data_IF_014669650326
#
_entry.id   IF_014669650326
#
_cell.length_a   1.000
_cell.length_b   1.000
_cell.length_c   1.000
_cell.angle_alpha   90.00
_cell.angle_beta   90.00
_cell.angle_gamma   90.00
#
_symmetry.space_group_name_H-M   'P 1'
#
loop_
_entity.id
_entity.type
_entity.pdbx_description
1 polymer ?
#
# COMPACT_ATOMS: atom_id res chain seq x y z
N UNK A 1 49.80 22.31 -9.90
CA UNK A 1 49.15 22.04 -8.47
C UNK A 1 47.72 22.91 -8.22
N UNK A 2 47.98 24.27 -8.53
CA UNK A 2 47.03 25.50 -8.00
C UNK A 2 45.81 25.36 -9.30
N UNK A 3 46.13 24.97 -10.28
CA UNK A 3 44.86 24.81 -11.52
C UNK A 3 44.11 23.94 -11.15
N UNK A 4 44.33 22.73 -10.66
CA UNK A 4 42.96 21.57 -10.55
C UNK A 4 42.19 22.05 -9.14
N UNK A 5 42.32 22.46 -8.37
CA UNK A 5 41.82 23.24 -7.31
C UNK A 5 41.13 24.41 -7.57
N UNK A 6 41.35 25.32 -8.40
CA UNK A 6 40.61 26.19 -9.30
C UNK A 6 39.32 25.96 -9.83
N UNK A 7 39.50 23.99 -10.95
CA UNK A 7 38.29 23.39 -11.33
C UNK A 7 37.07 22.78 -10.40
N UNK A 8 37.65 22.70 -9.39
CA UNK A 8 36.67 21.42 -8.28
C UNK A 8 36.17 23.32 -7.88
N UNK A 9 36.55 24.08 -7.40
CA UNK A 9 35.56 24.99 -7.06
C UNK A 9 34.34 25.83 -7.90
N UNK A 10 35.22 25.81 -9.48
CA UNK A 10 34.22 26.68 -9.99
C UNK A 10 33.35 25.04 -10.66
N UNK A 11 32.79 23.88 -10.46
CA UNK A 11 32.32 22.74 -10.36
C UNK A 11 31.42 23.22 -9.29
N UNK A 12 31.69 23.45 -8.21
CA UNK A 12 30.69 23.65 -7.11
C UNK A 12 30.18 24.96 -7.29
N UNK A 13 30.44 26.09 -7.77
CA UNK A 13 29.97 27.25 -8.32
C UNK A 13 28.84 26.93 -9.18
N UNK A 14 28.80 26.60 -10.15
CA UNK A 14 27.83 26.10 -11.00
C UNK A 14 26.70 25.19 -10.26
N UNK A 15 26.50 24.37 -9.57
CA UNK A 15 25.38 23.71 -8.64
C UNK A 15 24.82 25.10 -7.75
N UNK A 16 25.45 25.66 -7.54
CA UNK A 16 24.95 26.71 -6.01
C UNK A 16 24.14 27.96 -6.68
N UNK A 17 24.23 28.05 -8.31
CA UNK A 17 23.18 29.03 -8.77
C UNK A 17 21.78 28.34 -9.63
N UNK A 18 21.50 27.55 -9.04
CA UNK A 18 19.96 27.12 -9.35
C UNK A 18 19.23 28.23 -8.49
N UNK A 19 19.19 29.12 -9.20
CA UNK A 19 19.11 30.44 -8.74
C UNK A 19 17.38 29.85 -8.31
N UNK A 20 16.73 30.40 -7.22
CA UNK A 20 15.36 31.15 -6.72
C UNK A 20 14.29 30.68 -8.12
N UNK A 21 13.81 29.32 -8.04
CA UNK A 21 12.77 29.29 -8.58
C UNK A 21 11.45 29.83 -9.00
N UNK A 22 11.29 30.36 -10.31
CA UNK A 22 9.76 31.34 -9.84
C UNK A 22 8.32 30.45 -8.91
N UNK A 23 8.01 31.11 -8.60
CA UNK A 23 6.60 30.31 -8.32
C UNK A 23 5.87 29.59 -9.46
N UNK A 24 5.68 28.41 -9.05
CA UNK A 24 5.15 27.37 -10.17
C UNK A 24 3.71 27.64 -10.32
N UNK A 25 3.18 28.24 -11.40
CA UNK A 25 2.22 28.07 -12.04
C UNK A 25 1.65 26.70 -11.97
N UNK A 26 0.50 26.46 -10.58
CA UNK A 26 -0.35 25.34 -10.71
C UNK A 26 -1.14 24.99 -11.77
N UNK A 27 -2.11 25.76 -12.10
CA UNK A 27 -2.70 26.07 -13.18
C UNK A 27 -2.29 25.21 -14.36
N UNK A 28 -1.61 25.60 -15.00
CA UNK A 28 -0.73 25.50 -15.93
C UNK A 28 -0.11 24.40 -15.74
N UNK A 29 0.73 23.93 -14.99
CA UNK A 29 1.27 22.51 -14.62
C UNK A 29 0.19 21.23 -15.00
N UNK A 30 -1.27 21.75 -13.73
CA UNK A 30 -2.34 20.85 -14.05
C UNK A 30 -3.11 20.67 -15.66
N UNK A 31 -2.77 21.32 -16.59
CA UNK A 31 -3.28 21.16 -17.33
C UNK A 31 -2.21 20.82 -18.31
N UNK A 32 -0.82 20.86 -18.07
CA UNK A 32 -0.15 20.34 -18.56
C UNK A 32 -0.29 18.14 -18.07
N UNK A 33 -0.54 18.09 -17.04
CA UNK A 33 -0.89 16.81 -16.58
C UNK A 33 -1.95 15.68 -17.53
N UNK A 34 -2.57 16.53 -18.09
CA UNK A 34 -3.36 16.45 -19.19
C UNK A 34 -3.19 16.26 -20.70
N UNK A 35 -2.15 16.40 -20.93
CA UNK A 35 -1.16 16.64 -22.37
C UNK A 35 -1.48 14.75 -22.98
N UNK A 36 -1.85 14.75 -24.23
CA UNK A 36 -1.73 13.67 -25.00
C UNK A 36 -0.28 13.29 -25.01
N UNK A 37 0.58 14.23 -24.77
CA UNK A 37 2.42 13.59 -25.00
C UNK A 37 2.85 13.37 -23.84
N UNK A 38 3.43 12.20 -23.63
CA UNK A 38 3.63 11.53 -22.46
C UNK A 38 5.16 12.26 -21.51
N UNK A 39 5.80 13.07 -22.28
CA UNK A 39 7.03 13.81 -21.76
C UNK A 39 6.61 14.86 -21.51
N UNK A 40 5.24 15.45 -21.57
CA UNK A 40 4.90 16.70 -21.09
C UNK A 40 4.28 16.70 -19.52
N UNK A 41 3.73 15.50 -19.67
CA UNK A 41 2.66 14.90 -18.57
C UNK A 41 4.35 14.44 -17.34
N UNK A 42 5.49 13.89 -17.30
CA UNK A 42 6.04 13.89 -16.86
C UNK A 42 6.86 14.78 -16.24
N UNK A 43 7.21 15.65 -17.12
CA UNK A 43 7.67 16.89 -16.52
C UNK A 43 6.91 17.59 -15.85
N UNK A 44 5.68 17.88 -16.04
CA UNK A 44 4.69 18.68 -15.08
C UNK A 44 4.57 18.23 -13.31
N UNK A 45 4.74 16.59 -13.33
CA UNK A 45 4.40 15.92 -12.12
C UNK A 45 6.21 16.10 -11.48
N UNK A 46 6.94 16.08 -12.21
CA UNK A 46 8.54 16.88 -11.66
C UNK A 46 8.28 18.07 -11.17
N UNK A 47 7.81 18.75 -12.04
CA UNK A 47 8.08 20.04 -11.64
C UNK A 47 6.79 20.34 -10.58
N UNK A 48 5.93 19.99 -10.43
CA UNK A 48 5.00 20.34 -8.78
C UNK A 48 5.61 19.19 -8.18
N UNK A 49 6.14 18.30 -7.80
CA UNK A 49 6.43 17.75 -7.08
C UNK A 49 8.05 18.05 -6.22
N UNK A 50 9.21 18.99 -7.02
CA UNK A 50 10.17 19.90 -6.87
C UNK A 50 9.87 20.88 -6.60
N UNK A 51 8.64 21.63 -6.87
CA UNK A 51 8.13 23.09 -6.34
C UNK A 51 8.15 23.08 -4.87
N UNK A 52 9.35 23.85 -4.18
CA UNK A 52 9.54 24.49 -2.64
C UNK A 52 7.77 25.12 -2.06
N UNK A 53 6.99 25.85 -3.23
CA UNK A 53 5.79 26.10 -2.84
C UNK A 53 4.69 25.27 -2.91
N UNK A 54 4.78 24.39 -3.28
CA UNK A 54 3.53 23.33 -3.06
C UNK A 54 3.67 22.07 -2.60
N UNK A 55 2.84 22.28 -1.83
CA UNK A 55 2.73 21.26 -0.06
C UNK A 55 1.89 20.38 -0.30
N UNK A 56 2.31 19.02 -0.32
CA UNK A 56 1.24 17.83 -0.03
C UNK A 56 -0.48 18.56 0.41
N UNK A 57 -0.66 19.55 1.32
CA UNK A 57 -1.81 19.76 1.90
C UNK A 57 -2.08 20.44 0.66
N UNK A 58 -1.88 21.38 0.26
CA UNK A 58 -2.23 22.20 -1.76
C UNK A 58 -2.83 21.08 -2.58
N UNK A 59 -1.77 19.63 -2.53
CA UNK A 59 -2.12 18.95 -3.41
C UNK A 59 -3.29 18.43 -3.01
N UNK A 60 -3.32 17.62 -1.73
CA UNK A 60 -4.51 17.34 -1.03
C UNK A 60 -5.88 18.16 -1.60
N UNK A 61 -6.02 19.42 -1.25
CA UNK A 61 -7.04 20.34 -1.68
C UNK A 61 -7.21 20.33 -3.19
N UNK A 62 -6.17 20.43 -4.56
CA UNK A 62 -6.30 20.40 -5.58
C UNK A 62 -7.36 19.23 -5.78
N UNK A 63 -7.16 18.37 -5.61
CA UNK A 63 -7.00 17.25 -6.24
C UNK A 63 -8.76 16.81 -4.99
N UNK A 64 -9.50 17.46 -4.46
CA UNK A 64 -10.89 17.91 -4.19
C UNK A 64 -11.74 18.59 -5.44
N UNK A 65 -10.90 19.31 -6.24
CA UNK A 65 -11.39 20.20 -7.64
C UNK A 65 -12.17 19.57 -8.48
N UNK A 66 -13.66 19.62 -8.17
CA UNK A 66 -14.19 19.27 -9.43
C UNK A 66 -13.67 19.04 -10.77
N UNK A 67 -14.18 18.48 -11.75
CA UNK A 67 -13.69 18.80 -13.05
C UNK A 67 -12.10 18.17 -13.97
N UNK A 68 -11.24 17.67 -12.92
CA UNK A 68 -10.44 17.26 -12.86
C UNK A 68 -10.18 15.96 -13.86
N UNK A 69 -9.40 15.70 -14.45
CA UNK A 69 -9.33 14.17 -15.52
C UNK A 69 -9.42 13.64 -14.76
N UNK A 70 -9.71 12.03 -14.94
CA UNK A 70 -8.94 10.66 -14.84
C UNK A 70 -7.31 11.13 -14.26
N UNK A 71 -6.92 11.25 -15.57
CA UNK A 71 -5.36 10.88 -15.77
C UNK A 71 -4.52 11.86 -15.09
N UNK A 72 -5.10 13.61 -14.62
CA UNK A 72 -4.96 14.59 -13.93
C UNK A 72 -4.77 14.28 -12.45
N UNK A 73 -5.97 13.47 -11.94
CA UNK A 73 -6.43 12.90 -10.43
C UNK A 73 -4.85 11.73 -10.42
N UNK A 74 -5.01 10.22 -11.37
CA UNK A 74 -3.77 9.55 -11.64
C UNK A 74 -2.76 10.02 -11.65
N UNK A 75 -1.84 11.04 -12.01
CA UNK A 75 -0.66 11.84 -12.01
C UNK A 75 -0.67 12.63 -10.53
N UNK A 76 -1.55 13.58 -10.05
CA UNK A 76 -1.77 14.26 -9.00
C UNK A 76 -1.17 12.98 -7.61
N UNK A 77 -1.92 11.92 -7.92
CA UNK A 77 -1.81 11.00 -6.59
C UNK A 77 -0.16 10.61 -6.78
N UNK A 78 -0.19 10.56 -7.75
CA UNK A 78 1.95 9.94 -8.51
C UNK A 78 2.74 11.10 -7.41
N UNK A 79 2.47 12.47 -7.65
CA UNK A 79 3.02 13.92 -7.07
C UNK A 79 2.95 13.62 -5.74
N UNK A 80 1.61 13.13 -5.17
CA UNK A 80 1.28 13.17 -3.51
C UNK A 80 2.02 11.85 -3.10
N UNK A 81 2.33 10.99 -3.41
CA UNK A 81 3.25 9.99 -2.77
C UNK A 81 4.87 10.45 -2.57
N UNK A 82 5.25 11.43 -4.32
CA UNK A 82 6.64 11.69 -3.89
C UNK A 82 6.78 13.06 -2.59
N UNK A 83 6.07 13.89 -2.70
CA UNK A 83 5.82 14.71 -1.30
C UNK A 83 5.70 14.62 -0.22
N UNK A 84 4.83 13.01 -0.21
CA UNK A 84 4.80 12.28 0.83
C UNK A 84 5.73 11.74 1.39
N UNK A 85 7.06 11.38 0.48
CA UNK A 85 8.19 11.04 1.10
C UNK A 85 8.90 11.31 1.19
N UNK A 86 9.25 12.77 1.09
CA UNK A 86 9.90 13.90 1.12
C UNK A 86 9.97 14.29 2.78
N UNK A 87 8.53 14.28 3.32
CA UNK A 87 8.13 15.32 4.49
C UNK A 87 8.56 14.49 5.84
N UNK A 88 8.89 15.42 7.22
CA UNK A 88 8.75 14.80 7.99
C UNK A 88 7.89 13.58 8.57
N UNK A 89 8.30 12.78 8.96
CA UNK A 89 7.01 11.95 9.00
C UNK A 89 6.72 12.31 10.89
N UNK A 90 5.35 11.86 11.18
CA UNK A 90 5.25 11.82 12.42
C UNK A 90 4.99 10.55 13.41
N UNK A 91 5.51 10.67 14.77
CA UNK A 91 6.12 9.23 15.40
C UNK A 91 5.22 9.43 17.23
N UNK A 92 4.62 8.56 17.25
CA UNK A 92 4.24 8.26 18.49
C UNK A 92 4.82 8.41 19.65
N UNK A 93 6.20 7.65 19.87
CA UNK A 93 6.98 7.61 21.09
C UNK A 93 6.71 6.27 21.54
N UNK A 94 6.27 5.62 20.84
CA UNK A 94 6.57 3.95 21.93
C UNK A 94 6.93 2.79 21.12
N UNK A 95 6.99 1.76 21.73
CA UNK A 95 7.54 0.87 21.24
C UNK A 95 6.51 -0.35 21.55
N UNK A 96 6.41 -1.74 20.23
CA UNK A 96 5.85 -1.96 20.17
C UNK A 96 5.90 -3.49 20.58
N UNK A 97 5.22 -4.71 21.42
CA UNK A 97 5.33 -5.73 21.98
C UNK A 97 4.70 -6.86 21.75
N UNK A 98 4.10 -6.57 20.97
CA UNK A 98 3.53 -7.95 19.75
C UNK A 98 1.83 -7.54 19.58
N UNK A 99 0.94 -8.22 19.07
CA UNK A 99 -0.47 -8.36 19.55
C UNK A 99 -1.42 -9.00 20.40
N UNK A 100 -1.62 -8.63 20.93
CA UNK A 100 -2.58 -9.38 21.90
C UNK A 100 -4.24 -10.09 21.25
N UNK A 101 -4.64 -10.58 21.85
CA UNK A 101 -6.21 -10.81 21.64
C UNK A 101 -7.26 -9.69 21.23
N UNK A 102 -6.78 -8.26 21.42
CA UNK A 102 -7.75 -7.23 21.50
C UNK A 102 -7.09 -6.12 20.78
N UNK A 103 -5.61 -6.21 20.51
CA UNK A 103 -5.03 -4.83 19.35
C UNK A 103 -3.73 -5.63 20.08
N UNK A 104 -3.02 -4.16 19.81
CA UNK A 104 -1.54 -3.32 19.90
C UNK A 104 -1.17 -3.49 21.25
N UNK A 105 0.25 -4.26 21.43
CA UNK A 105 0.29 -4.20 23.10
C UNK A 105 1.73 -3.43 23.12
N UNK A 106 1.69 -2.53 23.77
CA UNK A 106 2.78 -1.52 24.01
C UNK A 106 3.35 -2.07 24.91
N UNK A 107 5.63 -2.14 24.39
CA UNK A 107 6.25 -2.66 25.55
C UNK A 107 6.69 -1.59 26.14
N UNK A 108 6.66 -0.43 25.93
CA UNK A 108 7.91 0.87 26.67
C UNK A 108 7.36 1.75 25.81
N UNK A 109 7.16 2.77 26.90
CA UNK A 109 7.29 4.35 26.45
C UNK A 109 8.51 4.99 26.08
N UNK A 110 8.46 5.75 25.20
CA UNK A 110 10.13 6.34 24.69
C UNK A 110 9.70 7.75 25.49
N UNK A 111 11.04 8.13 27.02
CA UNK A 111 10.73 9.41 27.62
C UNK A 111 11.32 10.46 26.58
N UNK A 112 10.24 11.72 27.00
CA UNK A 112 10.69 13.07 26.37
C UNK A 112 9.23 13.04 25.18
N UNK A 113 8.96 12.14 24.27
CA UNK A 113 8.09 11.78 23.90
C UNK A 113 6.40 11.98 24.64
N UNK A 114 5.28 13.03 24.05
CA UNK A 114 4.08 12.92 24.59
C UNK A 114 3.71 11.72 24.94
N UNK A 115 3.72 10.58 24.41
CA UNK A 115 3.02 9.67 24.21
C UNK A 115 3.87 8.58 26.12
N UNK A 116 4.95 9.13 26.57
CA UNK A 116 5.56 9.10 27.76
C UNK A 116 4.38 9.07 29.26
N UNK A 117 3.65 10.04 29.12
CA UNK A 117 2.87 10.81 30.11
C UNK A 117 1.68 10.30 30.03
N UNK A 118 1.27 9.23 28.59
CA UNK A 118 -0.11 9.28 28.24
C UNK A 118 -0.51 7.81 28.84
N UNK A 119 0.88 6.68 28.20
CA UNK A 119 0.40 5.33 27.62
C UNK A 119 1.32 4.43 29.02
N UNK A 120 1.42 3.45 29.32
CA UNK A 120 2.17 2.62 30.07
C UNK A 120 2.66 1.33 29.59
N UNK A 121 3.43 0.52 29.78
CA UNK A 121 3.86 -0.45 29.70
C UNK A 121 2.89 -1.67 29.83
N UNK A 122 2.61 -2.42 28.65
CA UNK A 122 1.38 -3.22 28.83
C UNK A 122 -0.07 -2.85 28.06
N UNK A 123 -0.25 -1.56 28.01
CA UNK A 123 -1.33 -1.04 27.46
C UNK A 123 -1.34 -1.55 26.34
N UNK A 124 -2.61 -2.00 25.72
CA UNK A 124 -3.37 -2.37 24.66
C UNK A 124 -3.99 -1.31 24.07
N UNK A 125 -3.29 -0.90 22.30
CA UNK A 125 -3.93 -0.09 21.56
C UNK A 125 -4.92 -0.96 20.85
N UNK A 126 -5.93 -0.63 20.78
CA UNK A 126 -7.66 -1.33 20.20
C UNK A 126 -8.14 -0.25 19.12
N UNK A 127 -8.22 0.57 19.34
CA UNK A 127 -8.62 2.04 18.08
C UNK A 127 -7.64 3.18 18.10
N UNK A 128 -7.60 3.61 16.86
CA UNK A 128 -7.05 4.68 16.39
C UNK A 128 -7.85 5.75 15.29
N UNK A 129 -8.69 6.91 16.14
CA UNK A 129 -8.90 7.56 15.38
C UNK A 129 -10.67 7.28 15.20
N UNK A 130 -10.72 6.20 16.13
CA UNK A 130 -12.10 5.38 15.95
C UNK A 130 -12.29 4.07 14.89
N UNK A 131 -10.71 4.00 14.25
CA UNK A 131 -10.59 3.07 13.34
C UNK A 131 -9.82 1.79 14.34
N UNK A 132 -10.89 0.65 14.59
CA UNK A 132 -9.75 -0.36 15.19
C UNK A 132 -8.83 -0.96 14.36
N UNK A 133 -7.57 -1.43 15.51
CA UNK A 133 -6.35 -1.82 14.93
C UNK A 133 -6.16 -3.09 15.25
N UNK A 134 -5.48 -4.03 14.45
CA UNK A 134 -5.16 -5.71 15.20
C UNK A 134 -3.87 -6.16 14.92
N UNK A 135 -3.32 -5.09 14.10
CA UNK A 135 -2.03 -5.29 14.07
C UNK A 135 -1.05 -4.12 14.32
N UNK A 136 0.14 -4.24 14.26
CA UNK A 136 1.55 -3.31 14.31
C UNK A 136 1.40 -2.47 13.33
N UNK A 137 1.40 -3.22 12.28
CA UNK A 137 1.17 -2.10 11.06
C UNK A 137 0.04 -1.11 10.59
N UNK A 138 -0.94 -1.66 10.87
CA UNK A 138 -2.04 -0.40 11.64
C UNK A 138 -2.00 0.91 11.91
N UNK A 139 -1.47 0.76 13.27
CA UNK A 139 -1.09 1.45 14.07
C UNK A 139 -0.27 2.41 13.64
N UNK A 140 1.25 1.66 12.91
CA UNK A 140 2.04 2.11 12.02
C UNK A 140 1.71 3.02 11.38
N UNK A 141 0.93 2.48 9.91
CA UNK A 141 0.27 3.52 8.99
C UNK A 141 -0.78 4.80 9.84
N UNK A 142 -1.44 4.60 10.41
CA UNK A 142 -2.43 5.28 11.28
C UNK A 142 -1.35 6.85 11.31
N UNK A 143 -0.29 6.26 12.31
CA UNK A 143 0.52 7.46 12.97
C UNK A 143 1.56 7.89 11.38
N UNK A 144 1.67 7.11 10.67
CA UNK A 144 2.75 8.00 9.67
C UNK A 144 2.03 8.80 8.37
N UNK A 145 0.50 8.30 8.69
CA UNK A 145 -0.37 8.90 7.83
C UNK A 145 -0.32 10.81 8.63
N UNK A 146 -0.06 10.61 9.48
CA UNK A 146 -0.12 12.26 10.00
C UNK A 146 0.68 13.47 9.76
N UNK A 147 0.62 14.47 10.26
CA UNK A 147 1.23 15.50 9.97
C UNK A 147 2.22 15.30 11.39
N UNK A 148 3.33 16.00 11.68
CA UNK A 148 3.95 16.08 12.77
C UNK A 148 3.22 17.25 14.06
N UNK A 149 2.97 16.89 15.29
CA UNK A 149 2.03 18.02 15.86
C UNK A 149 0.78 17.35 15.82
N UNK A 150 -0.18 16.84 14.71
CA UNK A 150 -1.07 16.31 15.12
C UNK A 150 -1.58 15.86 16.18
N UNK A 151 -2.85 15.47 16.79
CA UNK A 151 -2.95 14.76 17.73
C UNK A 151 -4.11 13.75 17.02
N UNK A 152 -3.88 12.30 17.56
CA UNK A 152 -4.33 10.58 17.81
C UNK A 152 -5.13 10.90 19.19
N UNK A 153 -6.94 10.66 18.50
CA UNK A 153 -7.84 9.73 19.89
C UNK A 153 -7.27 8.25 19.32
N UNK A 154 -6.53 8.03 20.57
CA UNK A 154 -6.49 6.08 20.82
C UNK A 154 -7.24 5.86 21.42
N UNK A 155 -7.99 5.17 21.45
CA UNK A 155 -8.70 3.84 22.62
C UNK A 155 -7.72 2.77 22.79
N UNK A 156 -7.55 2.49 24.20
CA UNK A 156 -7.07 1.46 24.40
C UNK A 156 -7.25 0.67 26.00
N UNK A 157 -6.29 -0.40 26.14
CA UNK A 157 -7.09 -0.98 27.17
C UNK A 157 -6.08 -1.32 28.52
N UNK A 158 -6.27 -0.66 29.65
CA UNK A 158 -5.02 -0.82 30.81
C UNK A 158 -5.85 -1.64 31.76
N UNK A 159 -5.22 -2.83 32.52
CA UNK A 159 -5.68 -3.90 33.71
C UNK A 159 -7.48 -4.17 33.06
N UNK A 160 -7.76 -4.35 31.87
CA UNK A 160 -9.20 -4.80 31.11
C UNK A 160 -10.11 -3.91 31.63
N UNK A 161 -9.86 -2.40 31.44
CA UNK A 161 -10.51 -1.13 30.97
C UNK A 161 -10.52 -0.48 30.07
N UNK A 162 -11.48 -0.48 29.53
CA UNK A 162 -10.98 0.63 28.05
C UNK A 162 -11.58 2.15 28.23
N UNK A 163 -10.32 2.74 27.73
CA UNK A 163 -9.81 4.08 28.20
C UNK A 163 -9.90 4.94 26.32
N UNK A 164 -9.80 6.33 26.41
CA UNK A 164 -9.49 6.92 25.64
C UNK A 164 -8.73 8.43 25.87
N UNK A 165 -7.94 8.16 25.24
CA UNK A 165 -6.42 9.57 24.88
C UNK A 165 -6.27 9.81 24.01
N UNK A 166 -5.97 11.29 23.99
CA UNK A 166 -5.58 12.30 23.07
C UNK A 166 -4.18 12.37 23.00
N UNK A 167 -3.26 12.16 22.06
CA UNK A 167 -1.41 11.98 22.17
C UNK A 167 -1.29 12.76 20.95
N UNK A 168 -0.51 13.51 21.22
CA UNK A 168 0.23 14.41 20.43
C UNK A 168 1.45 13.75 19.94
N UNK A 169 1.57 14.06 18.39
CA UNK A 169 2.69 13.05 17.77
C UNK A 169 4.19 14.14 17.99
N UNK A 170 5.31 13.31 17.96
CA UNK A 170 6.22 13.79 17.57
C UNK A 170 6.86 13.82 16.36
N UNK A 171 8.54 14.01 16.03
CA UNK A 171 8.59 13.62 14.82
C UNK A 171 9.62 12.25 14.64
N UNK A 172 9.14 11.92 13.75
CA UNK A 172 10.06 10.15 14.25
C UNK A 172 11.25 10.25 13.93
N UNK A 173 11.95 11.45 13.28
CA UNK A 173 13.50 10.95 13.00
C UNK A 173 14.00 11.38 14.76
N UNK A 174 13.36 11.38 15.90
CA UNK A 174 13.44 11.85 17.17
C UNK A 174 13.63 10.56 17.91
N UNK A 175 12.82 10.08 17.57
CA UNK A 175 12.99 8.40 18.17
C UNK A 175 14.42 7.62 17.88
N UNK A 176 14.68 7.20 19.25
CA UNK A 176 15.96 5.98 19.59
C UNK A 176 15.70 4.91 19.07
N UNK A 177 16.60 4.67 18.17
CA UNK A 177 16.60 3.18 17.42
C UNK A 177 15.44 3.15 16.39
N UNK A 178 15.06 3.77 15.87
CA UNK A 178 14.06 3.93 15.01
C UNK A 178 14.85 3.19 13.32
N UNK A 179 13.75 2.14 13.06
CA UNK A 179 14.16 1.59 11.39
C UNK A 179 13.27 2.33 10.50
N UNK A 180 13.75 3.56 9.35
CA UNK A 180 13.17 4.02 8.26
C UNK A 180 12.15 3.04 8.02
N UNK A 181 11.06 3.81 7.42
CA UNK A 181 9.95 3.12 6.98
C UNK A 181 10.24 2.40 5.61
N UNK A 182 9.43 1.52 5.31
CA UNK A 182 9.83 0.91 4.28
C UNK A 182 8.69 1.62 3.08
N UNK A 183 9.09 1.50 2.02
CA UNK A 183 8.51 1.86 0.50
C UNK A 183 7.00 1.33 0.77
N UNK A 184 6.85 -0.12 1.27
CA UNK A 184 5.54 -0.52 1.19
C UNK A 184 4.69 0.43 2.95
N UNK A 185 5.52 0.90 3.87
CA UNK A 185 4.63 1.33 4.87
C UNK A 185 4.32 2.74 4.90
N UNK A 186 5.39 3.30 3.94
CA UNK A 186 4.96 4.64 3.04
C UNK A 186 3.99 4.82 2.35
N UNK A 187 4.01 3.89 1.29
CA UNK A 187 2.78 3.59 0.73
C UNK A 187 1.43 3.54 0.76
N UNK A 188 1.20 2.41 1.58
CA UNK A 188 0.31 2.39 3.11
C UNK A 188 -0.51 3.40 3.82
N UNK A 189 0.77 4.04 4.37
CA UNK A 189 0.49 5.52 5.40
C UNK A 189 -0.07 6.44 4.38
N UNK A 190 0.01 6.73 2.88
CA UNK A 190 -0.12 7.42 1.99
C UNK A 190 -1.62 7.42 1.70
N UNK A 191 -2.37 6.46 1.45
CA UNK A 191 -3.15 5.55 1.03
C UNK A 191 -3.84 5.92 2.34
N UNK A 192 -3.81 5.70 3.57
CA UNK A 192 -4.81 6.16 4.88
C UNK A 192 -4.83 7.43 5.07
N UNK A 193 -3.78 8.65 4.75
CA UNK A 193 -3.95 9.73 4.43
C UNK A 193 -4.46 10.57 3.12
N UNK A 194 -4.82 9.76 2.34
CA UNK A 194 -5.63 10.01 1.07
C UNK A 194 -7.16 10.16 1.30
N UNK A 195 -6.98 8.83 1.46
CA UNK A 195 -8.79 8.35 1.79
C UNK A 195 -9.01 9.08 2.73
N UNK A 196 -8.55 9.54 4.14
CA UNK A 196 -9.56 10.33 5.36
C UNK A 196 -9.18 12.36 4.39
N UNK A 197 -7.98 12.41 3.70
CA UNK A 197 -7.92 13.56 3.60
C UNK A 197 -8.87 14.20 2.07
N UNK A 198 -8.58 13.35 1.02
CA UNK A 198 -9.37 13.39 -0.05
C UNK A 198 -10.49 12.72 -0.33
N UNK A 199 -10.12 11.67 -0.12
CA UNK A 199 -11.96 10.99 -0.02
C UNK A 199 -11.33 9.93 -0.69
N UNK A 200 -12.08 8.78 -0.86
CA UNK A 200 -12.34 7.68 -1.68
C UNK A 200 -12.70 7.72 -3.29
N UNK A 201 -11.83 8.04 -4.26
CA UNK A 201 -12.55 8.78 -5.43
C UNK A 201 -13.87 7.62 -6.18
N UNK A 202 -13.97 6.25 -5.68
CA UNK A 202 -14.61 5.23 -6.33
C UNK A 202 -15.72 6.22 -5.66
N UNK A 203 -16.17 6.70 -3.95
CA UNK A 203 -17.41 6.51 -3.47
C UNK A 203 -18.48 7.63 -4.17
N UNK A 204 -19.47 6.87 -5.19
CA UNK A 204 -20.21 7.60 -6.26
C UNK A 204 -19.98 7.27 -7.49
N UNK A 205 -18.66 7.34 -8.25
CA UNK A 205 -18.65 6.58 -9.79
C UNK A 205 -19.18 5.52 -9.87
N UNK A 206 -19.72 5.42 -10.65
CA UNK A 206 -19.92 3.97 -11.04
C UNK A 206 -18.89 3.67 -11.62
N UNK A 207 -18.67 2.36 -10.79
CA UNK A 207 -17.07 1.49 -11.51
C UNK A 207 -17.38 1.04 -12.75
N UNK A 208 -15.95 1.60 -13.96
CA UNK A 208 -16.37 1.16 -15.45
C UNK A 208 -16.16 -0.44 -15.50
N UNK A 209 -17.03 -0.99 -16.36
CA UNK A 209 -17.47 -2.64 -16.46
C UNK A 209 -18.60 -3.07 -14.95
N UNK A 210 -18.79 -2.43 -14.22
CA UNK A 210 -19.52 -3.00 -13.13
C UNK A 210 -20.86 -3.39 -13.97
N UNK A 211 -21.11 -3.38 -14.98
CA UNK A 211 -22.15 -4.07 -15.97
C UNK A 211 -22.04 -4.81 -16.58
N UNK A 212 -20.41 -4.79 -16.83
CA UNK A 212 -19.93 -5.67 -17.67
C UNK A 212 -19.35 -7.26 -17.23
N UNK A 213 -20.66 -8.17 -17.20
CA UNK A 213 -20.34 -9.81 -16.83
C UNK A 213 -19.07 -10.39 -17.03
N UNK A 214 -18.70 -11.63 -16.41
CA UNK A 214 -17.65 -12.02 -16.78
C UNK A 214 -17.63 -13.04 -17.88
N UNK A 215 -19.01 -13.05 -18.45
CA UNK A 215 -19.36 -13.88 -19.65
C UNK A 215 -19.30 -12.79 -21.01
N UNK A 216 -19.81 -11.45 -20.43
CA UNK A 216 -19.48 -10.63 -21.90
C UNK A 216 -18.36 -9.80 -21.89
N UNK A 217 -17.26 -10.15 -20.94
CA UNK A 217 -15.56 -10.21 -21.08
C UNK A 217 -14.94 -11.30 -21.56
N UNK A 218 -15.59 -12.60 -21.34
CA UNK A 218 -14.68 -13.42 -22.31
C UNK A 218 -15.47 -13.44 -23.52
N UNK A 219 -16.63 -13.33 -23.96
CA UNK A 219 -16.91 -12.69 -25.55
C UNK A 219 -15.97 -11.58 -26.04
N UNK A 220 -15.53 -10.52 -25.69
CA UNK A 220 -14.58 -9.52 -26.25
C UNK A 220 -13.67 -10.33 -26.12
N UNK A 221 -13.25 -10.91 -25.77
CA UNK A 221 -11.72 -11.60 -25.29
C UNK A 221 -11.69 -12.55 -26.55
N UNK A 222 -12.87 -13.40 -26.68
CA UNK A 222 -13.03 -14.30 -27.44
C UNK A 222 -13.27 -14.30 -29.16
N UNK A 223 -12.99 -12.52 -29.48
CA UNK A 223 -13.87 -11.97 -30.13
C UNK A 223 -14.79 -12.08 -30.81
N UNK A 224 -15.23 -12.47 -30.55
CA UNK A 224 -16.91 -12.38 -30.53
C UNK A 224 -17.61 -10.87 -31.05
N UNK A 225 -18.13 -10.91 -32.24
CA UNK A 225 -18.59 -9.49 -32.29
C UNK A 225 -19.97 -9.28 -31.08
N UNK A 226 -19.48 -8.25 -30.37
CA UNK A 226 -19.99 -7.59 -29.35
C UNK A 226 -21.65 -7.34 -29.59
N UNK A 227 -22.47 -8.17 -29.12
CA UNK A 227 -24.15 -7.73 -29.88
C UNK A 227 -24.70 -6.62 -29.25
N UNK A 228 -24.36 -5.67 -30.59
CA UNK A 228 -24.97 -4.70 -30.37
C UNK A 228 -24.98 -3.11 -29.52
N UNK A 229 -22.83 -3.39 -29.29
CA UNK A 229 -22.77 -2.29 -28.47
C UNK A 229 -22.28 -1.00 -29.99
N UNK A 230 -23.55 -0.42 -30.25
CA UNK A 230 -23.57 0.69 -31.30
C UNK A 230 -22.33 1.21 -31.20
N UNK A 231 -21.81 1.13 -32.93
CA UNK A 231 -20.26 1.62 -33.00
C UNK A 231 -19.89 3.09 -31.97
N UNK A 232 -18.64 2.60 -31.18
CA UNK A 232 -18.56 4.42 -30.55
C UNK A 232 -18.06 5.02 -31.68
N UNK A 233 -18.61 6.14 -31.94
CA UNK A 233 -17.94 7.57 -32.88
C UNK A 233 -16.54 7.58 -33.06
N UNK A 234 -15.73 6.55 -33.64
CA UNK A 234 -14.55 6.85 -34.12
C UNK A 234 -14.60 7.56 -35.42
N UNK A 235 -15.07 8.73 -35.37
CA UNK A 235 -15.23 9.16 -36.46
C UNK A 235 -13.77 9.43 -37.63
N UNK A 236 -13.84 9.12 -38.28
CA UNK A 236 -12.81 8.37 -39.33
C UNK A 236 -11.55 9.65 -40.05
N UNK A 237 -12.09 10.68 -39.45
CA UNK A 237 -11.09 11.81 -39.22
C UNK A 237 -9.83 12.27 -38.56
N UNK A 238 -9.60 11.87 -37.91
CA UNK A 238 -7.98 11.55 -36.45
C UNK A 238 -7.76 10.51 -37.53
N UNK A 239 -6.54 10.27 -37.93
CA UNK A 239 -5.71 9.62 -38.62
C UNK A 239 -5.00 8.76 -37.95
N UNK A 240 -5.44 7.91 -36.62
CA UNK A 240 -4.94 7.09 -35.29
C UNK A 240 -5.16 5.94 -36.12
N UNK A 241 -4.06 5.22 -36.29
CA UNK A 241 -3.43 3.94 -36.41
C UNK A 241 -4.06 2.81 -35.67
N UNK A 242 -5.04 2.05 -35.72
CA UNK A 242 -5.29 1.18 -34.71
C UNK A 242 -3.97 0.63 -33.92
N UNK A 243 -3.45 0.88 -33.02
CA UNK A 243 -1.94 -0.03 -32.51
C UNK A 243 -2.73 -1.40 -31.89
N UNK A 244 -2.40 -2.61 -32.90
CA UNK A 244 -2.97 -3.62 -31.86
C UNK A 244 -1.29 -3.80 -31.13
N UNK A 245 -1.64 -4.06 -29.70
CA UNK A 245 -0.43 -4.60 -28.90
C UNK A 245 -0.63 -6.06 -29.05
N UNK A 246 -0.20 -6.55 -29.75
CA UNK A 246 0.35 -8.18 -30.29
C UNK A 246 1.65 -8.05 -29.46
N UNK A 247 2.00 -7.83 -27.94
CA UNK A 247 3.39 -7.79 -27.73
C UNK A 247 3.17 -9.43 -26.76
N UNK A 248 4.20 -10.05 -27.21
CA UNK A 248 4.37 -11.46 -26.43
C UNK A 248 4.71 -10.83 -24.73
N UNK A 249 3.80 -12.02 -23.84
CA UNK A 249 4.11 -11.54 -22.33
C UNK A 249 5.57 -11.19 -21.82
N UNK A 250 5.91 -10.12 -21.67
CA UNK A 250 7.02 -9.79 -21.06
C UNK A 250 7.42 -10.16 -19.87
N UNK A 251 8.34 -11.45 -19.80
CA UNK A 251 8.81 -11.91 -18.12
C UNK A 251 9.41 -11.15 -17.58
N UNK A 252 8.75 -9.75 -17.59
CA UNK A 252 9.39 -8.76 -16.46
C UNK A 252 8.54 -8.63 -15.26
N UNK A 253 7.57 -9.73 -14.77
CA UNK A 253 6.74 -9.53 -13.46
C UNK A 253 7.53 -10.12 -12.64
N UNK A 254 8.84 -9.72 -12.09
CA UNK A 254 9.03 -9.41 -10.32
C UNK A 254 8.85 -8.01 -9.91
N UNK A 255 8.37 -7.35 -10.91
CA UNK A 255 7.99 -5.88 -9.93
C UNK A 255 6.62 -5.56 -9.85
N UNK A 256 5.75 -6.04 -10.38
CA UNK A 256 4.34 -5.77 -10.44
C UNK A 256 3.22 -6.52 -9.40
N UNK A 257 3.68 -7.73 -8.70
CA UNK A 257 3.47 -8.78 -7.69
C UNK A 257 3.02 -8.20 -6.56
N UNK A 258 3.60 -7.28 -6.50
CA UNK A 258 3.10 -6.34 -5.39
C UNK A 258 1.64 -5.34 -5.63
N UNK A 259 1.44 -5.34 -6.50
CA UNK A 259 0.62 -4.03 -7.10
C UNK A 259 -0.74 -4.38 -7.59
N UNK A 260 -1.44 -5.48 -7.69
CA UNK A 260 -2.67 -5.71 -7.81
C UNK A 260 -4.13 -6.11 -6.95
N UNK A 261 -3.68 -5.30 -5.69
CA UNK A 261 -4.32 -5.68 -4.41
C UNK A 261 -5.15 -3.83 -4.15
N UNK A 262 -5.85 -3.75 -4.42
CA UNK A 262 -7.18 -3.16 -3.96
C UNK A 262 -8.52 -3.46 -5.18
N UNK A 263 -8.37 -4.31 -5.71
CA UNK A 263 -9.57 -4.79 -6.76
C UNK A 263 -10.81 -5.76 -6.04
N UNK A 264 -10.52 -5.90 -4.32
CA UNK A 264 -11.97 -6.78 -4.37
C UNK A 264 -12.36 -6.06 -2.76
N UNK A 265 -12.67 -5.06 -2.81
CA UNK A 265 -13.41 -4.05 -1.87
C UNK A 265 -14.54 -3.54 -2.14
N UNK A 266 -15.84 -4.17 -2.44
CA UNK A 266 -17.39 -3.43 -2.58
C UNK A 266 -18.39 -4.61 -2.09
N UNK A 267 -18.82 -4.96 -0.72
CA UNK A 267 -19.74 -4.96 -1.10
C UNK A 267 -20.27 -5.14 0.74
N UNK A 268 -20.89 -3.84 1.08
CA UNK A 268 -21.71 -4.03 2.76
C UNK A 268 -22.65 -2.85 2.72
N UNK A 269 -23.98 -3.66 2.58
CA UNK A 269 -25.38 -2.94 3.12
C UNK A 269 -25.34 -3.47 5.00
N UNK A 270 -26.05 -2.29 5.25
CA UNK A 270 -26.32 -2.29 7.02
C UNK A 270 -26.70 -3.82 7.56
N UNK A 271 -27.02 -4.92 7.01
CA UNK A 271 -27.82 -5.79 7.63
C UNK A 271 -26.65 -7.20 8.20
N UNK A 272 -25.79 -7.07 7.39
CA UNK A 272 -24.99 -8.40 7.29
C UNK A 272 -23.01 -8.08 8.42
N UNK A 273 -23.18 -7.41 9.55
CA UNK A 273 -22.12 -7.23 10.06
C UNK A 273 -21.47 -8.13 11.03
N UNK A 274 -22.56 -9.31 11.48
CA UNK A 274 -22.13 -10.31 12.21
C UNK A 274 -21.35 -11.58 11.26
N UNK A 275 -22.33 -11.62 9.96
CA UNK A 275 -21.51 -12.87 9.11
C UNK A 275 -20.84 -12.28 8.47
N UNK A 276 -20.29 -10.93 7.80
CA UNK A 276 -18.90 -10.62 7.79
C UNK A 276 -17.81 -10.80 8.26
N UNK A 277 -18.22 -11.07 9.62
CA UNK A 277 -16.72 -11.03 10.84
C UNK A 277 -16.41 -12.34 10.20
N UNK A 278 -17.29 -13.35 10.18
CA UNK A 278 -16.62 -15.02 10.16
C UNK A 278 -16.26 -14.99 8.45
N UNK A 279 -16.66 -14.77 7.88
CA UNK A 279 -16.21 -14.90 6.58
C UNK A 279 -15.19 -13.78 5.94
N UNK A 280 -14.86 -12.92 7.08
CA UNK A 280 -13.69 -12.18 7.09
C UNK A 280 -12.50 -13.10 7.42
N UNK A 281 -12.68 -13.79 8.76
CA UNK A 281 -11.90 -14.61 9.52
C UNK A 281 -11.33 -15.94 8.74
N UNK A 282 -12.24 -16.74 7.99
CA UNK A 282 -11.63 -17.38 7.30
C UNK A 282 -11.20 -17.34 6.15
N UNK A 283 -11.47 -16.16 5.14
CA UNK A 283 -10.76 -15.77 4.62
C UNK A 283 -9.33 -15.10 4.37
N UNK A 284 -8.80 -14.23 6.09
CA UNK A 284 -7.91 -13.78 6.73
C UNK A 284 -6.99 -15.42 6.75
N UNK A 285 -7.85 -16.74 7.18
CA UNK A 285 -7.09 -17.80 7.76
C UNK A 285 -6.67 -18.37 6.73
N UNK A 286 -7.32 -18.28 5.01
CA UNK A 286 -6.91 -18.95 4.31
C UNK A 286 -5.46 -18.39 3.14
N UNK A 287 -5.61 -16.96 3.51
CA UNK A 287 -4.75 -15.91 3.03
C UNK A 287 -3.55 -16.63 3.93
N UNK A 288 -3.42 -16.60 5.27
CA UNK A 288 -2.20 -17.05 6.19
C UNK A 288 -2.04 -18.17 5.68
N UNK A 289 -2.37 -19.37 5.93
CA UNK A 289 -2.19 -20.91 5.89
C UNK A 289 -1.08 -20.61 4.24
N UNK A 290 -1.84 -20.33 2.93
CA UNK A 290 -1.39 -19.93 2.06
C UNK A 290 0.40 -19.17 1.96
N UNK A 291 -0.06 -18.32 2.52
CA UNK A 291 1.89 -17.88 2.55
C UNK A 291 2.52 -18.65 3.29
N UNK A 292 1.87 -19.81 4.49
CA UNK A 292 2.44 -20.43 5.21
C UNK A 292 3.25 -21.71 3.80
N UNK A 293 2.20 -22.34 3.80
CA UNK A 293 2.61 -23.20 2.29
C UNK A 293 3.65 -22.35 1.79
N UNK A 294 3.53 -21.58 0.88
CA UNK A 294 4.28 -21.06 0.01
C UNK A 294 6.15 -20.87 0.71
N UNK A 295 6.26 -20.47 1.79
CA UNK A 295 7.28 -20.40 2.76
C UNK A 295 7.67 -22.19 2.82
N UNK A 296 6.68 -23.17 3.21
CA UNK A 296 7.74 -24.25 3.28
C UNK A 296 7.99 -24.91 2.13
N UNK A 297 7.07 -24.61 0.80
CA UNK A 297 7.62 -24.93 -0.56
C UNK A 297 9.21 -24.42 -1.01
N UNK A 298 9.14 -22.99 -0.93
CA UNK A 298 10.64 -22.46 -1.00
C UNK A 298 11.61 -23.22 0.05
N UNK A 299 11.44 -23.49 1.46
CA UNK A 299 12.36 -24.34 2.39
C UNK A 299 12.47 -26.11 2.05
N UNK A 300 11.73 -26.65 1.48
CA UNK A 300 11.78 -27.79 0.44
C UNK A 300 12.58 -27.58 -0.90
N UNK A 301 12.11 -26.81 -1.14
CA UNK A 301 13.22 -26.28 -2.41
C UNK A 301 14.78 -26.14 -2.02
N UNK A 302 15.35 -25.62 -1.13
CA UNK A 302 16.33 -24.89 -0.97
C UNK A 302 16.91 -26.08 -0.07
N UNK A 303 16.19 -27.31 0.81
CA UNK A 303 16.96 -27.88 1.31
C UNK A 303 17.65 -29.09 0.45
N UNK A 304 16.57 -29.20 -0.83
CA UNK A 304 16.41 -30.02 -1.75
C UNK A 304 18.10 -29.32 -2.63
N UNK A 305 18.14 -28.17 -2.76
CA UNK A 305 19.38 -28.06 -3.60
C UNK A 305 21.10 -27.94 -2.58
N UNK A 306 20.34 -27.79 -1.03
CA UNK A 306 21.33 -28.43 -0.60
C UNK A 306 21.97 -29.72 -0.41
N UNK A 307 21.36 -31.03 -0.58
CA UNK A 307 21.38 -32.05 -0.52
C UNK A 307 21.94 -32.29 -1.51
N UNK A 308 21.78 -31.93 -2.75
CA UNK A 308 22.37 -31.99 -3.74
C UNK A 308 23.97 -31.45 -4.16
N UNK A 309 23.90 -30.42 -3.23
CA UNK A 309 25.52 -29.85 -3.17
C UNK A 309 26.13 -30.34 -2.09
N UNK A 310 25.79 -31.12 -0.93
CA UNK A 310 26.79 -31.22 0.00
C UNK A 310 27.15 -32.44 -0.45
N UNK A 311 28.96 -32.58 0.04
CA UNK A 311 29.92 -33.40 -0.41
C UNK A 311 29.89 -34.70 0.41
N UNK A 312 29.50 -34.42 2.09
CA UNK A 312 29.64 -35.54 2.95
C UNK A 312 28.30 -36.69 2.89
N UNK A 313 27.98 -37.67 2.53
CA UNK A 313 26.48 -38.44 2.78
C UNK A 313 25.82 -38.16 3.63
N UNK A 314 26.66 -37.85 5.12
CA UNK A 314 25.49 -37.78 6.36
C UNK A 314 24.51 -36.49 6.13
N UNK A 315 25.54 -35.33 5.54
CA UNK A 315 24.76 -34.16 5.49
C UNK A 315 23.55 -34.56 4.69
N UNK A 316 23.56 -34.83 3.26
CA UNK A 316 22.94 -35.48 2.56
C UNK A 316 21.52 -35.77 3.03
N UNK A 317 21.48 -36.54 3.49
CA UNK A 317 20.83 -37.35 4.54
C UNK A 317 20.03 -36.84 5.25
N UNK A 318 20.81 -36.07 5.91
CA UNK A 318 20.01 -35.18 6.91
C UNK A 318 19.10 -34.17 6.04
N UNK A 319 19.64 -33.63 5.37
CA UNK A 319 18.87 -32.26 4.72
C UNK A 319 17.73 -33.22 3.85
N UNK A 320 17.91 -34.18 3.29
CA UNK A 320 16.60 -35.16 2.40
C UNK A 320 15.35 -35.34 3.56
N UNK A 321 16.18 -35.86 4.82
CA UNK A 321 15.02 -35.89 6.03
C UNK A 321 14.38 -34.15 6.54
N UNK A 322 15.40 -33.70 6.61
CA UNK A 322 14.69 -31.96 6.94
C UNK A 322 13.25 -32.27 5.46
N UNK A 323 13.76 -32.10 4.22
CA UNK A 323 13.06 -32.11 3.32
C UNK A 323 11.56 -32.41 3.40
N UNK A 324 11.85 -33.78 3.58
CA UNK A 324 10.78 -34.79 3.97
C UNK A 324 9.76 -34.12 5.08
N UNK A 325 10.00 -33.75 6.05
CA UNK A 325 9.33 -33.14 6.84
C UNK A 325 8.82 -31.78 6.98
N UNK A 326 9.20 -31.29 6.04
CA UNK A 326 8.52 -29.55 5.26
C UNK A 326 7.63 -30.53 4.36
N UNK A 327 7.74 -31.74 3.30
CA UNK A 327 6.76 -31.43 2.62
C UNK A 327 5.77 -32.29 3.45
N UNK A 328 5.81 -32.68 4.61
CA UNK A 328 5.16 -33.46 5.38
C UNK A 328 3.86 -32.76 6.10
N UNK A 329 4.59 -31.40 6.44
CA UNK A 329 4.14 -29.91 6.83
C UNK A 329 2.86 -29.25 5.65
N UNK A 330 3.37 -29.41 4.75
CA UNK A 330 2.58 -29.15 3.47
C UNK A 330 1.65 -29.71 3.30
N UNK A 331 1.45 -31.06 3.52
CA UNK A 331 -0.20 -31.90 3.43
C UNK A 331 -0.48 -31.41 4.73
N UNK A 332 -0.25 -31.28 5.73
CA UNK A 332 -1.48 -30.77 6.86
C UNK A 332 -1.96 -29.58 6.62
N UNK A 333 -1.18 -28.74 5.98
CA UNK A 333 -1.17 -27.21 5.57
C UNK A 333 -2.23 -27.69 4.67
N UNK A 334 -1.93 -27.71 3.49
CA UNK A 334 -2.98 -28.29 2.64
C UNK A 334 -4.41 -28.38 2.86
N UNK A 335 -4.64 -30.02 3.92
CA UNK A 335 -6.03 -30.21 4.49
C UNK A 335 -6.24 -29.32 5.08
N UNK A 336 -5.79 -28.37 6.00
CA UNK A 336 -6.49 -27.49 6.66
C UNK A 336 -6.58 -26.56 5.71
N UNK A 337 -6.08 -25.89 4.49
CA UNK A 337 -6.90 -25.26 3.44
C UNK A 337 -8.01 -25.52 3.04
N UNK A 338 -8.16 -26.84 2.64
CA UNK A 338 -9.44 -27.49 2.14
C UNK A 338 -10.35 -27.77 2.70
N UNK A 339 -10.27 -28.16 4.41
CA UNK A 339 -10.88 -27.78 5.48
C UNK A 339 -11.89 -26.27 5.39
N UNK A 340 -10.60 -25.01 5.21
CA UNK A 340 -11.04 -23.72 5.59
C UNK A 340 -12.07 -23.12 4.29
N UNK A 341 -11.35 -24.01 3.37
CA UNK A 341 -12.30 -23.64 1.79
C UNK A 341 -13.60 -24.65 1.73
N UNK A 342 -14.34 -25.26 2.63
CA UNK A 342 -15.40 -26.18 2.64
C UNK A 342 -16.32 -24.75 3.60
N UNK A 343 -15.50 -24.80 4.77
CA UNK A 343 -16.30 -23.52 5.50
C UNK A 343 -17.09 -22.08 4.83
N UNK A 344 -15.77 -21.68 4.23
CA UNK A 344 -16.11 -20.61 3.20
C UNK A 344 -17.54 -21.07 2.02
N UNK A 345 -17.67 -22.43 1.62
CA UNK A 345 -18.49 -22.60 0.92
C UNK A 345 -20.19 -22.99 1.43
N UNK A 346 -19.47 -23.54 2.67
CA UNK A 346 -21.34 -24.22 3.75
C UNK A 346 -21.55 -22.35 3.96
N UNK A 347 -20.57 -21.42 4.18
CA UNK A 347 -20.90 -20.29 4.68
C UNK A 347 -22.42 -19.38 3.41
N UNK A 348 -21.33 -19.36 2.10
CA UNK A 348 -21.75 -18.95 1.38
C UNK A 348 -23.20 -19.53 0.71
N UNK A 349 -23.13 -21.05 1.40
CA UNK A 349 -24.74 -21.56 0.81
C UNK A 349 -25.57 -20.81 1.77
N UNK A 350 -25.57 -21.03 3.21
CA UNK A 350 -26.46 -20.83 4.43
C UNK A 350 -26.70 -19.83 4.48
N UNK A 351 -25.55 -18.32 4.14
CA UNK A 351 -25.91 -17.16 4.19
C UNK A 351 -26.86 -16.91 2.80
N UNK A 352 -27.82 -17.21 2.47
CA UNK A 352 -29.54 -16.66 1.97
C UNK A 352 -30.11 -16.08 3.80
#
# INVERSE_FOLDING_TARGET
>A
MIAREALILAGQALIATVGATAPIDVDAELTRLDSSVLTERDAAEVALANSSDFRLTDLEALSKRPGLSPEQRLRLRQVGRQLFKSRPLAGLGVQFGGFGTDGVIIQETIPGFPADDVFQPLDTIRAVNGRRVTTQDDVRWLILSQDVGDVLEIEYSRNGLVLVAECHLGRFSDLPNALPPTDVDLARAFAVRWERRVGTPTAGEPIIGAEISIEQWAQVEAGAPAASARPWPLTRESGSRIVGFGGQPRTSLAWHQAFVEPALLLDETIGAREHNSTVAAVVDRIRSLSRQRALLDERAQTLERHADTAGNLDQRDQFRAMRDEALREIVEVDAQLEGMREILRELRETGR
#
